data_IF_231481080596
#
_entry.id   IF_231481080596
#
_cell.length_a   1.000
_cell.length_b   1.000
_cell.length_c   1.000
_cell.angle_alpha   90.00
_cell.angle_beta   90.00
_cell.angle_gamma   90.00
#
_symmetry.space_group_name_H-M   'P 1'
#
loop_
_entity.id
_entity.type
_entity.pdbx_description
1 polymer ?
#
# COMPACT_ATOMS: atom_id res chain seq x y z
N UNK A 1 -21.75 -1.56 -19.83
CA UNK A 1 -21.10 -0.62 -19.89
C UNK A 1 -20.19 0.60 -20.85
N UNK A 2 -20.85 1.87 -20.63
CA UNK A 2 -19.86 2.32 -21.93
C UNK A 2 -19.05 3.48 -21.33
N UNK A 3 -17.76 3.25 -22.35
CA UNK A 3 -16.78 3.95 -22.02
C UNK A 3 -16.38 5.36 -21.68
N UNK A 4 -17.26 5.87 -22.27
CA UNK A 4 -17.51 7.62 -22.51
C UNK A 4 -18.15 8.70 -21.41
N UNK A 5 -18.85 7.80 -20.33
CA UNK A 5 -19.59 8.26 -19.40
C UNK A 5 -18.43 8.82 -18.22
N UNK A 6 -19.03 9.82 -17.27
CA UNK A 6 -18.41 10.30 -16.24
C UNK A 6 -18.57 8.93 -15.24
N UNK A 7 -17.83 8.65 -14.45
CA UNK A 7 -18.05 7.37 -13.67
C UNK A 7 -18.20 8.18 -11.85
N UNK A 8 -18.77 7.82 -10.94
CA UNK A 8 -18.90 8.28 -9.94
C UNK A 8 -18.85 7.17 -8.53
N UNK A 9 -17.93 7.50 -7.82
CA UNK A 9 -17.71 6.32 -6.80
C UNK A 9 -17.29 6.81 -5.36
N UNK A 10 -18.30 6.21 -4.77
CA UNK A 10 -17.89 6.52 -2.94
C UNK A 10 -17.37 5.41 -2.58
N UNK A 11 -16.40 5.27 -1.58
CA UNK A 11 -15.71 4.36 -0.93
C UNK A 11 -15.84 4.50 0.54
N UNK A 12 -16.35 3.55 1.27
CA UNK A 12 -15.81 4.09 2.49
C UNK A 12 -15.03 2.25 2.77
N UNK A 13 -14.51 2.75 4.05
CA UNK A 13 -13.21 1.83 4.75
C UNK A 13 -13.22 1.72 6.18
N UNK A 14 -13.14 0.84 6.80
CA UNK A 14 -13.27 0.56 8.07
C UNK A 14 -11.90 -0.17 8.26
N UNK A 15 -11.12 0.06 9.59
CA UNK A 15 -9.92 -0.32 10.43
C UNK A 15 -10.48 -0.89 11.48
N UNK A 16 -9.33 -1.89 11.69
CA UNK A 16 -9.63 -2.19 13.62
C UNK A 16 -8.23 -1.59 14.12
N UNK A 17 -8.65 -1.11 14.97
CA UNK A 17 -7.70 -0.80 15.70
C UNK A 17 -6.91 -2.05 16.67
N UNK A 18 -5.40 -2.24 16.34
CA UNK A 18 -4.74 -2.71 17.53
C UNK A 18 -4.38 -3.82 16.49
N UNK A 19 -3.49 -5.25 17.40
CA UNK A 19 -3.19 -6.48 16.71
C UNK A 19 -3.78 -7.37 15.52
N UNK A 20 -4.08 -7.41 14.54
CA UNK A 20 -5.17 -8.40 14.16
C UNK A 20 -4.44 -9.66 14.12
N UNK A 21 -4.90 -10.71 15.06
CA UNK A 21 -4.17 -11.93 14.88
C UNK A 21 -5.39 -13.29 14.05
N UNK A 22 -4.72 -13.99 13.27
CA UNK A 22 -5.52 -15.33 12.63
C UNK A 22 -5.57 -15.72 13.75
N UNK A 23 -7.87 -15.96 13.94
CA UNK A 23 -7.99 -17.01 14.35
C UNK A 23 -8.00 -18.27 14.52
N UNK A 24 -7.67 -18.93 15.46
CA UNK A 24 -6.79 -20.31 15.83
C UNK A 24 -7.98 -20.79 15.10
N UNK A 25 -9.25 -21.32 15.06
CA UNK A 25 -10.02 -22.05 14.52
C UNK A 25 -9.69 -22.32 12.78
N UNK A 26 -9.10 -21.47 12.21
CA UNK A 26 -8.59 -21.17 11.25
C UNK A 26 -6.86 -22.32 10.85
N UNK A 27 -6.17 -22.42 11.83
CA UNK A 27 -5.00 -22.57 12.02
C UNK A 27 -4.54 -24.33 12.37
N UNK A 28 -4.86 -25.49 11.36
CA UNK A 28 -4.52 -26.67 11.33
C UNK A 28 -3.49 -27.18 10.76
N UNK A 29 -3.11 -29.07 10.81
CA UNK A 29 -2.30 -29.25 10.29
C UNK A 29 -2.11 -29.34 8.31
N UNK A 30 -3.35 -29.52 7.99
CA UNK A 30 -3.50 -28.65 6.82
C UNK A 30 -3.48 -27.27 6.21
N UNK A 31 -3.77 -26.75 6.70
CA UNK A 31 -3.79 -24.85 6.64
C UNK A 31 -3.08 -24.41 7.95
N UNK A 32 -1.50 -24.32 7.52
CA UNK A 32 -1.00 -23.63 8.26
C UNK A 32 -0.69 -22.24 8.41
N UNK A 33 -0.18 -21.73 9.69
CA UNK A 33 -0.45 -20.65 9.24
C UNK A 33 0.39 -19.56 8.48
N UNK A 34 -0.33 -18.97 8.07
CA UNK A 34 1.06 -17.95 6.21
C UNK A 34 1.78 -16.84 7.16
N UNK A 35 0.70 -15.88 8.26
CA UNK A 35 1.57 -14.42 8.21
C UNK A 35 1.49 -14.34 9.62
N UNK A 36 2.42 -13.88 10.23
CA UNK A 36 2.46 -13.02 11.46
C UNK A 36 1.34 -11.96 11.82
N UNK A 37 0.69 -11.65 13.04
CA UNK A 37 -0.13 -11.11 12.93
C UNK A 37 0.42 -9.47 13.10
N UNK A 38 -0.29 -8.30 13.02
CA UNK A 38 -0.03 -7.63 12.36
C UNK A 38 -1.30 -6.14 12.91
N UNK A 39 -0.54 -5.03 12.65
CA UNK A 39 -1.50 -3.51 12.84
C UNK A 39 -1.61 -3.23 11.15
N UNK A 40 -3.36 -2.93 11.33
CA UNK A 40 -3.41 -2.64 9.91
C UNK A 40 -2.74 -1.12 9.56
N UNK A 41 -2.78 -0.08 10.68
CA UNK A 41 -2.11 0.92 10.00
C UNK A 41 -1.25 1.46 9.73
N UNK A 42 -0.34 0.38 10.69
CA UNK A 42 1.25 0.33 10.46
C UNK A 42 1.18 -0.41 9.51
N UNK A 43 0.80 -1.64 8.89
CA UNK A 43 0.79 -1.87 7.45
C UNK A 43 0.86 -1.21 6.37
N UNK A 44 -0.88 -0.43 6.37
CA UNK A 44 -0.40 0.55 5.09
C UNK A 44 0.11 1.29 5.19
N UNK A 45 0.85 2.24 6.17
CA UNK A 45 1.48 3.54 6.02
C UNK A 45 2.91 2.74 6.07
N UNK A 46 3.79 1.71 5.93
CA UNK A 46 4.88 0.84 5.79
C UNK A 46 4.79 0.83 3.97
N UNK A 47 3.55 0.27 3.41
CA UNK A 47 3.17 0.01 1.55
C UNK A 47 3.63 1.47 1.31
N UNK A 48 2.25 3.02 2.08
CA UNK A 48 2.84 4.04 1.42
C UNK A 48 4.25 4.34 1.78
N UNK A 49 4.93 4.45 2.54
CA UNK A 49 6.36 4.94 2.63
C UNK A 49 6.82 3.93 1.56
N UNK A 50 7.50 2.79 1.49
CA UNK A 50 8.21 2.54 0.43
C UNK A 50 7.67 2.97 -0.85
N UNK A 51 6.69 3.33 -1.16
CA UNK A 51 6.32 3.92 -2.62
C UNK A 51 7.01 5.42 -2.95
N UNK A 52 6.87 6.27 -1.59
CA UNK A 52 7.65 7.34 -1.81
C UNK A 52 9.43 7.22 -1.71
N UNK A 53 10.19 6.56 -1.41
CA UNK A 53 11.07 6.05 -1.40
C UNK A 53 11.42 5.76 -3.06
N UNK A 54 10.31 4.88 -3.44
CA UNK A 54 10.96 4.26 -5.16
C UNK A 54 10.62 5.19 -6.06
N UNK A 55 9.49 6.76 -5.40
CA UNK A 55 9.54 7.74 -6.29
C UNK A 55 10.24 8.48 -5.89
N UNK A 56 11.29 8.82 -5.02
CA UNK A 56 12.07 9.36 -4.94
C UNK A 56 13.44 9.46 -5.31
N UNK A 57 13.65 8.12 -5.40
CA UNK A 57 15.11 7.07 -6.03
C UNK A 57 14.76 7.44 -7.35
N UNK A 58 13.20 7.26 -8.16
CA UNK A 58 13.36 7.41 -9.82
C UNK A 58 13.14 8.82 -10.20
N UNK A 59 13.09 9.63 -9.57
CA UNK A 59 13.03 11.35 -9.75
C UNK A 59 14.30 11.70 -9.13
N UNK A 60 14.99 11.47 -8.84
CA UNK A 60 16.13 12.18 -8.18
C UNK A 60 17.12 12.33 -9.79
N UNK A 61 16.64 11.66 -10.81
CA UNK A 61 17.16 11.71 -12.33
C UNK A 61 17.36 13.23 -12.54
N UNK A 62 15.98 13.14 -12.98
CA UNK A 62 15.04 14.12 -13.42
C UNK A 62 15.20 15.37 -13.03
N UNK A 63 15.45 15.99 -11.79
CA UNK A 63 15.78 17.12 -11.16
C UNK A 63 17.15 17.37 -11.65
N UNK A 64 18.10 16.76 -11.59
CA UNK A 64 19.61 16.50 -11.87
C UNK A 64 19.90 17.42 -13.91
N UNK A 65 19.21 16.19 -14.24
CA UNK A 65 18.97 16.89 -15.70
C UNK A 65 18.61 17.64 -16.36
N UNK A 66 17.61 18.15 -15.75
CA UNK A 66 16.78 20.00 -15.50
C UNK A 66 17.59 21.01 -14.99
N UNK A 67 18.72 20.73 -14.69
CA UNK A 67 19.21 21.71 -14.12
C UNK A 67 20.47 22.05 -14.90
N UNK A 68 20.93 20.41 -15.47
CA UNK A 68 21.95 20.85 -16.78
C UNK A 68 21.66 21.82 -18.18
N UNK A 69 20.02 21.27 -18.43
CA UNK A 69 19.64 21.86 -19.35
C UNK A 69 19.52 23.54 -19.18
N UNK A 70 19.51 23.87 -18.17
CA UNK A 70 19.38 25.53 -17.89
C UNK A 70 20.64 26.21 -17.78
N UNK A 71 21.93 25.67 -18.31
CA UNK A 71 23.09 26.55 -18.05
C UNK A 71 23.69 26.09 -19.59
#
# INVERSE_FOLDING_TARGET
MKWNEARYSLRLFSFTKGLTKIPEELVDDHHPLQFKSFDQIDLLISFAQKKVEILRVLLKPTEALLKISLI
#
